data_IF_818333464433
#
_entry.id   IF_818333464433
#
_cell.length_a   1.000
_cell.length_b   1.000
_cell.length_c   1.000
_cell.angle_alpha   90.00
_cell.angle_beta   90.00
_cell.angle_gamma   90.00
#
_symmetry.space_group_name_H-M   'P 1'
#
loop_
_entity.id
_entity.type
_entity.pdbx_description
1 polymer ?
#
# COMPACT_ATOMS: atom_id res chain seq x y z
N UNK A 1 15.19 29.91 68.67
CA UNK A 1 14.33 28.88 68.61
C UNK A 1 14.09 28.90 67.02
N UNK A 2 14.84 28.57 66.27
CA UNK A 2 14.74 28.89 65.01
C UNK A 2 14.28 27.44 63.72
N UNK A 3 13.66 28.16 63.40
CA UNK A 3 12.73 27.51 62.95
C UNK A 3 13.24 27.08 61.38
N UNK A 4 13.49 26.12 60.37
CA UNK A 4 14.38 25.39 59.76
C UNK A 4 12.85 24.87 59.06
N UNK A 5 12.67 25.71 57.53
CA UNK A 5 11.89 25.35 56.22
C UNK A 5 12.90 24.48 55.53
N UNK A 6 12.20 23.07 55.54
CA UNK A 6 12.78 22.12 54.59
C UNK A 6 11.91 22.34 53.03
N UNK A 7 13.03 22.77 51.91
CA UNK A 7 12.51 22.58 50.92
C UNK A 7 12.32 21.64 49.74
N UNK A 8 11.02 21.49 49.29
CA UNK A 8 11.18 19.90 48.82
C UNK A 8 11.24 20.31 47.40
N UNK A 9 12.55 19.79 46.69
CA UNK A 9 12.99 19.93 45.45
C UNK A 9 12.03 19.14 44.50
N UNK A 10 10.94 19.52 43.99
CA UNK A 10 10.00 18.27 43.09
C UNK A 10 11.10 18.45 41.71
N UNK A 11 11.49 16.77 41.95
CA UNK A 11 12.10 16.26 40.51
C UNK A 11 11.22 16.20 39.40
N UNK A 12 11.58 16.91 38.92
CA UNK A 12 10.57 17.21 36.95
C UNK A 12 11.64 15.61 36.76
N UNK A 13 10.54 14.90 36.17
CA UNK A 13 11.14 13.53 35.26
C UNK A 13 11.29 14.37 33.95
N UNK A 14 11.96 14.39 33.21
CA UNK A 14 12.19 14.66 31.83
C UNK A 14 11.82 13.40 30.91
N UNK A 15 10.57 13.12 30.51
CA UNK A 15 10.46 11.43 29.81
C UNK A 15 10.82 12.23 28.58
N UNK A 16 12.04 11.84 28.53
CA UNK A 16 12.50 11.83 26.81
C UNK A 16 11.18 10.66 25.86
N UNK A 17 10.63 11.74 25.38
CA UNK A 17 9.73 10.85 24.17
C UNK A 17 11.22 10.20 23.14
N UNK A 18 10.80 8.95 22.63
CA UNK A 18 12.09 8.60 21.68
C UNK A 18 11.85 9.03 20.71
N UNK A 19 12.63 10.44 19.92
CA UNK A 19 12.41 10.81 18.72
C UNK A 19 13.31 9.57 18.14
N UNK A 20 12.09 8.98 17.10
CA UNK A 20 12.05 8.23 16.05
C UNK A 20 12.88 8.94 14.84
N UNK A 21 14.33 8.84 15.14
CA UNK A 21 14.90 9.15 14.30
C UNK A 21 14.60 8.27 13.09
N UNK A 22 14.04 9.01 11.91
CA UNK A 22 13.88 8.08 10.48
C UNK A 22 15.03 8.30 10.34
N UNK A 23 15.40 6.99 10.43
CA UNK A 23 16.68 6.57 9.60
C UNK A 23 16.31 7.17 8.41
N UNK A 24 17.41 7.96 7.30
CA UNK A 24 17.56 8.67 6.25
C UNK A 24 17.39 6.67 5.21
N UNK A 25 16.40 5.70 5.11
CA UNK A 25 16.30 4.84 4.66
C UNK A 25 16.02 5.39 2.81
N UNK A 26 17.20 5.07 2.17
CA UNK A 26 17.50 5.31 1.20
C UNK A 26 16.36 6.00 0.07
N UNK A 27 16.43 7.22 -0.30
CA UNK A 27 15.04 7.77 -0.56
C UNK A 27 13.83 6.90 -1.24
N UNK A 28 12.95 5.86 -0.86
CA UNK A 28 12.06 5.23 -1.56
C UNK A 28 11.16 5.81 -2.22
N UNK A 29 11.15 5.70 -3.37
CA UNK A 29 9.88 6.64 -4.51
C UNK A 29 8.82 6.38 -4.23
N UNK A 30 7.74 6.55 -4.17
CA UNK A 30 6.52 6.17 -3.72
C UNK A 30 6.08 5.86 -5.63
N UNK A 31 5.21 4.37 -5.36
CA UNK A 31 4.56 3.74 -6.08
C UNK A 31 2.86 4.15 -6.43
N UNK A 32 2.48 4.30 -7.32
CA UNK A 32 0.78 4.15 -7.69
C UNK A 32 0.63 2.65 -7.50
N UNK A 33 -0.47 2.76 -6.85
CA UNK A 33 -1.16 0.97 -6.53
C UNK A 33 -2.41 1.58 -6.32
N UNK A 34 -3.00 0.87 -7.15
CA UNK A 34 -4.61 0.55 -7.15
C UNK A 34 -4.92 -0.73 -6.58
N UNK A 35 -6.15 -0.49 -5.37
CA UNK A 35 -6.67 -1.68 -4.80
C UNK A 35 -7.79 -2.04 -5.73
N UNK A 36 -8.26 -2.98 -6.24
CA UNK A 36 -8.57 -4.00 -7.16
C UNK A 36 -10.34 -4.35 -5.82
N UNK A 37 -10.17 -5.86 -6.86
CA UNK A 37 -11.56 -6.76 -5.77
C UNK A 37 -10.78 -6.92 -4.68
N UNK A 38 -11.52 -7.10 -3.25
CA UNK A 38 -11.97 -7.33 -2.31
C UNK A 38 -12.96 -7.88 -1.75
N UNK A 39 -12.99 -8.98 -1.14
CA UNK A 39 -13.75 -10.52 -1.07
C UNK A 39 -13.48 -11.46 0.03
N UNK A 40 -15.05 -11.43 -0.03
CA UNK A 40 -15.13 -12.55 1.66
C UNK A 40 -15.25 -13.83 0.72
N UNK A 41 -14.56 -14.82 0.66
CA UNK A 41 -14.43 -15.90 0.28
C UNK A 41 -15.08 -16.64 1.30
N UNK A 42 -15.17 -16.54 2.78
CA UNK A 42 -15.67 -17.97 3.71
C UNK A 42 -17.37 -18.20 3.41
N UNK A 43 -18.10 -18.86 4.23
CA UNK A 43 -19.07 -18.90 4.43
C UNK A 43 -19.61 -18.19 5.71
N UNK A 44 -19.06 -17.79 6.20
CA UNK A 44 -19.26 -16.37 7.10
C UNK A 44 -19.84 -15.58 7.00
N UNK A 45 -21.07 -14.66 7.02
CA UNK A 45 -21.63 -13.42 6.45
C UNK A 45 -22.31 -13.46 5.46
N UNK A 46 -22.39 -14.35 4.73
CA UNK A 46 -23.10 -15.47 3.03
C UNK A 46 -24.62 -15.67 3.80
N UNK A 47 -25.31 -14.74 3.42
CA UNK A 47 -26.76 -14.93 3.85
C UNK A 47 -27.85 -14.99 2.74
N UNK A 48 -29.23 -14.92 2.79
CA UNK A 48 -29.89 -15.26 1.46
C UNK A 48 -29.86 -14.20 0.85
N UNK A 49 -29.15 -12.53 1.03
CA UNK A 49 -28.96 -11.87 0.33
C UNK A 49 -27.35 -11.29 -0.19
N UNK A 50 -26.44 -12.23 0.00
CA UNK A 50 -25.51 -12.39 -0.07
C UNK A 50 -24.90 -12.51 -1.66
N UNK A 51 -24.83 -11.29 -2.36
CA UNK A 51 -23.70 -11.13 -3.80
C UNK A 51 -22.93 -10.43 -3.94
N UNK A 52 -22.03 -10.84 -5.58
CA UNK A 52 -21.01 -9.45 -5.29
C UNK A 52 -20.79 -8.45 -5.17
N UNK A 53 -22.09 -7.48 -5.35
CA UNK A 53 -22.56 -5.85 -4.85
C UNK A 53 -22.74 -5.91 -3.39
N UNK A 54 -22.84 -7.06 -2.87
CA UNK A 54 -23.63 -6.86 -1.11
C UNK A 54 -22.28 -7.77 -0.12
N UNK A 55 -20.87 -7.51 -0.27
CA UNK A 55 -20.43 -7.52 0.56
C UNK A 55 -19.62 -7.01 1.75
N UNK A 56 -19.98 -6.65 2.44
CA UNK A 56 -19.70 -5.69 3.90
C UNK A 56 -18.61 -5.94 4.23
N UNK A 57 -18.80 -7.52 4.45
CA UNK A 57 -16.58 -7.89 4.93
C UNK A 57 -15.88 -7.18 3.95
N UNK A 58 -15.79 -7.72 2.76
CA UNK A 58 -15.03 -7.57 1.46
C UNK A 58 -14.76 -6.16 1.58
N UNK A 59 -15.98 -5.34 1.97
CA UNK A 59 -15.58 -3.75 1.30
C UNK A 59 -15.04 -3.60 2.83
N UNK A 60 -15.64 -3.78 4.36
CA UNK A 60 -14.68 -3.20 5.47
C UNK A 60 -13.44 -3.90 5.38
N UNK A 61 -12.71 -4.85 4.81
CA UNK A 61 -11.73 -5.33 4.56
C UNK A 61 -10.46 -4.50 3.93
N UNK A 62 -11.31 -4.05 2.21
CA UNK A 62 -11.06 -3.41 1.64
C UNK A 62 -10.47 -1.61 2.42
N UNK A 63 -11.37 -1.16 2.72
CA UNK A 63 -11.01 0.12 3.66
C UNK A 63 -9.88 0.12 4.67
N UNK A 64 -9.82 -1.31 5.46
CA UNK A 64 -8.71 -0.88 6.38
C UNK A 64 -7.38 -1.31 5.38
N UNK A 65 -7.40 -1.89 4.46
CA UNK A 65 -6.68 -2.26 3.83
C UNK A 65 -5.80 -0.55 3.18
N UNK A 66 -6.86 0.12 2.43
CA UNK A 66 -6.91 1.20 2.09
C UNK A 66 -5.90 2.37 3.09
N UNK A 67 -6.61 2.49 4.53
CA UNK A 67 -6.15 3.08 5.29
C UNK A 67 -4.75 2.76 5.97
N UNK A 68 -4.31 1.20 5.69
CA UNK A 68 -3.09 1.35 6.20
C UNK A 68 -2.06 1.68 4.93
N UNK A 69 -2.45 1.25 3.95
CA UNK A 69 -1.38 1.81 2.58
C UNK A 69 -1.36 3.25 2.89
N UNK A 70 -2.55 3.84 2.76
CA UNK A 70 -2.14 5.86 2.94
C UNK A 70 -1.83 5.84 4.05
N UNK A 71 -1.82 5.49 5.26
CA UNK A 71 -1.02 6.27 6.22
C UNK A 71 0.53 5.71 6.37
N UNK A 72 0.95 4.51 5.57
CA UNK A 72 2.52 4.36 5.45
C UNK A 72 2.92 5.34 4.94
N UNK A 73 2.09 6.24 4.24
CA UNK A 73 3.16 7.30 3.26
C UNK A 73 3.96 6.60 2.11
N UNK A 74 3.85 5.19 1.96
CA UNK A 74 5.03 5.05 0.90
C UNK A 74 4.60 4.77 -0.50
N UNK A 75 3.15 5.22 -0.71
CA UNK A 75 2.46 5.05 -1.86
C UNK A 75 1.19 6.03 -2.20
N UNK A 76 1.49 6.11 -3.51
CA UNK A 76 0.27 7.45 -3.89
C UNK A 76 -1.00 6.13 -4.35
N UNK A 77 -2.08 5.74 -3.08
CA UNK A 77 -3.30 5.19 -3.62
C UNK A 77 -3.83 6.12 -4.48
N UNK A 78 -4.69 4.84 -5.71
CA UNK A 78 -5.59 5.16 -7.10
C UNK A 78 -6.72 4.53 -6.05
N UNK A 79 -7.93 5.70 -6.07
CA UNK A 79 -9.10 4.57 -6.16
C UNK A 79 -9.92 4.15 -7.72
N UNK A 80 -10.25 2.77 -7.57
CA UNK A 80 -11.22 1.96 -8.11
C UNK A 80 -12.28 2.00 -7.64
N UNK A 81 -12.35 1.61 -6.45
CA UNK A 81 -13.87 1.14 -5.94
C UNK A 81 -14.88 2.17 -6.75
N UNK A 82 -14.83 3.18 -6.35
CA UNK A 82 -15.93 4.27 -6.91
C UNK A 82 -15.75 5.08 -7.73
N UNK A 83 -14.70 4.74 -8.60
CA UNK A 83 -14.14 4.95 -9.93
C UNK A 83 -15.43 5.71 -11.04
N UNK A 84 -16.73 4.86 -10.97
CA UNK A 84 -17.46 5.59 -11.80
C UNK A 84 -18.24 6.92 -11.33
N UNK A 85 -18.16 7.18 -9.76
CA UNK A 85 -18.74 8.40 -9.28
C UNK A 85 -17.73 9.67 -9.21
N UNK A 86 -16.43 9.01 -8.96
CA UNK A 86 -15.34 9.83 -9.47
C UNK A 86 -15.37 10.86 -10.94
N UNK A 87 -15.36 9.60 -11.74
CA UNK A 87 -16.01 10.50 -13.21
C UNK A 87 -17.00 11.23 -13.73
N UNK A 88 -17.90 10.86 -12.96
CA UNK A 88 -18.91 11.81 -12.88
C UNK A 88 -19.07 12.61 -12.17
N UNK A 89 -18.07 12.97 -11.21
CA UNK A 89 -17.96 14.13 -10.37
C UNK A 89 -16.97 15.15 -11.66
N UNK A 90 -15.85 14.40 -11.90
CA UNK A 90 -14.70 15.13 -12.79
C UNK A 90 -15.58 15.60 -13.95
N UNK A 91 -16.38 14.86 -14.59
CA UNK A 91 -16.99 15.45 -15.92
C UNK A 91 -17.86 16.37 -15.46
N UNK A 92 -18.56 16.50 -14.22
CA UNK A 92 -19.35 18.15 -13.57
C UNK A 92 -18.59 18.91 -13.82
N UNK A 93 -17.22 19.30 -13.11
CA UNK A 93 -16.24 20.18 -13.49
C UNK A 93 -15.40 20.62 -14.04
N UNK A 94 -15.72 20.10 -15.44
CA UNK A 94 -15.08 19.83 -16.91
C UNK A 94 -13.95 19.54 -16.81
N UNK A 95 -13.44 18.49 -16.02
CA UNK A 95 -12.35 18.19 -15.99
C UNK A 95 -11.98 17.08 -16.72
N UNK A 96 -10.85 17.15 -17.06
CA UNK A 96 -10.17 15.21 -18.17
C UNK A 96 -10.68 14.16 -17.04
N UNK A 97 -9.90 13.04 -17.81
CA UNK A 97 -10.19 11.73 -17.50
C UNK A 97 -9.34 11.42 -16.19
N UNK A 98 -10.33 11.12 -15.00
CA UNK A 98 -9.25 10.84 -13.88
C UNK A 98 -8.59 9.61 -13.81
N UNK A 99 -8.34 8.94 -14.77
CA UNK A 99 -7.77 7.61 -14.79
C UNK A 99 -6.11 7.28 -15.09
N UNK A 100 -5.26 8.03 -13.77
CA UNK A 100 -4.24 7.80 -13.89
C UNK A 100 -3.96 6.19 -14.11
N UNK A 101 -2.93 5.42 -14.54
CA UNK A 101 -2.25 4.11 -14.39
C UNK A 101 -1.64 3.83 -13.24
N UNK A 102 -1.86 2.66 -12.88
CA UNK A 102 -1.47 2.25 -11.29
C UNK A 102 0.18 1.43 -12.19
N UNK A 103 0.88 1.74 -10.85
CA UNK A 103 2.26 0.44 -11.42
C UNK A 103 1.85 -0.90 -10.56
N UNK A 104 1.02 -0.66 -9.68
CA UNK A 104 0.42 -2.33 -8.90
C UNK A 104 -0.84 -2.22 -8.53
N UNK A 105 -1.39 -3.56 -8.81
CA UNK A 105 -2.86 -3.65 -8.41
C UNK A 105 -2.77 -4.96 -7.05
N UNK A 106 -3.66 -4.61 -6.20
CA UNK A 106 -3.96 -5.46 -4.68
C UNK A 106 -4.68 -5.74 -5.06
N UNK A 107 -4.99 -7.26 -5.26
CA UNK A 107 -6.10 -8.28 -4.99
C UNK A 107 -6.22 -8.50 -3.91
N UNK A 108 -7.35 -8.74 -2.98
CA UNK A 108 -7.55 -9.05 -1.59
C UNK A 108 -8.89 -10.15 -1.58
N UNK A 109 -8.51 -11.48 -0.58
CA UNK A 109 -9.88 -11.94 -0.09
C UNK A 109 -9.77 -12.02 1.64
N UNK A 110 -10.85 -12.12 1.88
CA UNK A 110 -10.54 -13.10 3.52
C UNK A 110 -11.40 -14.36 3.28
N UNK A 111 -10.17 -15.29 3.56
CA UNK A 111 -9.79 -16.55 3.37
C UNK A 111 -10.55 -17.24 4.23
N UNK A 112 -10.54 -17.18 5.98
CA UNK A 112 -10.98 -18.11 6.72
C UNK A 112 -11.31 -16.82 7.52
N UNK A 113 -12.42 -17.02 8.46
CA UNK A 113 -13.10 -16.13 9.72
C UNK A 113 -13.88 -17.03 10.43
N UNK A 114 -13.36 -17.30 11.88
CA UNK A 114 -14.17 -17.79 12.75
C UNK A 114 -14.46 -16.99 14.31
N UNK A 115 -15.24 -17.50 15.01
CA UNK A 115 -16.07 -16.85 15.87
C UNK A 115 -15.71 -18.55 16.91
N UNK A 116 -15.53 -17.40 18.38
CA UNK A 116 -15.61 -18.60 19.29
C UNK A 116 -15.68 -18.14 20.31
N UNK A 117 -17.03 -18.25 21.28
CA UNK A 117 -17.40 -18.17 22.43
C UNK A 117 -16.70 -19.28 23.53
N UNK A 118 -15.65 -18.94 24.72
CA UNK A 118 -15.68 -19.88 25.44
C UNK A 118 -16.23 -19.63 27.01
N UNK A 119 -16.40 -20.09 27.81
CA UNK A 119 -17.49 -19.51 29.16
C UNK A 119 -16.34 -20.44 30.87
N UNK A 120 -16.10 -19.61 31.32
CA UNK A 120 -15.86 -21.13 32.61
C UNK A 120 -16.85 -19.98 33.92
N UNK A 121 -17.56 -21.25 34.29
CA UNK A 121 -17.82 -20.47 35.24
C UNK A 121 -17.86 -21.11 36.91
N UNK A 122 -17.31 -20.30 37.97
CA UNK A 122 -16.84 -20.52 39.15
C UNK A 122 -18.14 -20.29 40.11
N UNK A 123 -18.18 -21.00 41.61
CA UNK A 123 -19.01 -20.43 42.32
C UNK A 123 -20.10 -19.22 42.62
N UNK A 124 -19.10 -17.99 42.50
CA UNK A 124 -19.49 -16.86 42.71
C UNK A 124 -18.70 -15.86 41.49
N UNK A 125 -18.35 -15.92 40.47
CA UNK A 125 -17.76 -15.98 39.19
C UNK A 125 -17.83 -16.42 38.22
N UNK A 126 -18.90 -15.39 36.99
CA UNK A 126 -18.49 -16.57 35.78
C UNK A 126 -17.26 -15.30 34.37
N UNK A 127 -16.90 -16.04 33.33
CA UNK A 127 -15.99 -15.50 32.43
C UNK A 127 -16.14 -15.81 31.20
N UNK A 128 -16.28 -14.76 30.48
CA UNK A 128 -16.45 -15.32 29.22
C UNK A 128 -15.42 -14.75 28.30
N UNK A 129 -15.05 -15.49 27.40
CA UNK A 129 -14.61 -14.99 26.87
C UNK A 129 -14.91 -15.54 24.70
N UNK A 130 -14.62 -13.74 24.36
CA UNK A 130 -15.08 -14.34 22.95
C UNK A 130 -13.55 -14.19 22.16
N UNK A 131 -13.60 -14.84 21.00
CA UNK A 131 -12.11 -14.74 20.27
C UNK A 131 -12.77 -14.84 18.59
N UNK A 132 -12.33 -14.19 17.92
CA UNK A 132 -12.31 -13.88 16.51
C UNK A 132 -11.05 -14.25 15.78
N UNK A 133 -10.88 -15.30 14.88
CA UNK A 133 -10.02 -15.24 13.99
C UNK A 133 -10.03 -14.61 12.36
N UNK A 134 -9.48 -14.37 12.02
CA UNK A 134 -9.28 -13.84 10.45
C UNK A 134 -8.16 -14.36 9.89
N UNK A 135 -8.37 -15.03 8.47
CA UNK A 135 -7.26 -15.29 7.23
C UNK A 135 -7.44 -13.76 6.24
N UNK A 136 -6.23 -13.53 5.95
CA UNK A 136 -7.09 -12.45 4.79
C UNK A 136 -5.45 -13.15 3.05
N UNK A 137 -5.74 -13.24 2.42
CA UNK A 137 -4.86 -13.66 1.46
C UNK A 137 -5.14 -12.25 0.27
N UNK A 138 -3.27 -11.49 0.39
CA UNK A 138 -3.24 -11.18 -1.18
C UNK A 138 -2.68 -11.07 -2.09
N UNK A 139 -2.92 -10.55 -3.56
CA UNK A 139 -1.83 -10.61 -4.79
C UNK A 139 -1.09 -9.71 -5.43
N UNK A 140 -0.35 -9.16 -5.04
CA UNK A 140 0.24 -7.77 -5.87
C UNK A 140 0.69 -8.72 -7.17
N UNK A 141 -0.01 -7.52 -8.26
CA UNK A 141 -0.62 -7.73 -10.02
C UNK A 141 0.61 -6.53 -10.26
N UNK A 142 1.85 -6.81 -10.79
CA UNK A 142 2.35 -5.39 -12.24
C UNK A 142 1.31 -5.04 -13.00
N UNK A 143 0.86 -4.36 -13.39
CA UNK A 143 -0.08 -3.75 -14.01
C UNK A 143 0.55 -3.77 -15.41
N UNK A 144 1.83 -3.68 -15.85
CA UNK A 144 2.09 -3.24 -17.32
C UNK A 144 2.29 -4.92 -17.52
N UNK A 145 2.91 -5.71 -16.93
CA UNK A 145 2.80 -7.29 -17.72
C UNK A 145 1.53 -8.35 -16.98
N UNK A 146 0.58 -7.95 -16.47
CA UNK A 146 -0.13 -8.54 -15.50
C UNK A 146 0.43 -9.75 -14.69
N UNK A 147 1.37 -9.97 -14.31
CA UNK A 147 2.00 -11.02 -13.74
C UNK A 147 1.58 -10.66 -12.34
N UNK A 148 1.25 -11.92 -11.55
CA UNK A 148 1.32 -12.19 -10.09
C UNK A 148 2.95 -12.15 -9.81
N UNK A 149 3.54 -10.36 -8.95
CA UNK A 149 4.88 -10.50 -8.28
C UNK A 149 4.97 -10.71 -7.12
N UNK A 150 4.02 -11.02 -6.17
CA UNK A 150 4.19 -11.47 -5.01
C UNK A 150 2.64 -12.15 -4.49
N UNK A 151 2.25 -13.09 -3.79
CA UNK A 151 1.52 -13.42 -2.99
C UNK A 151 0.93 -13.98 -1.87
N UNK A 152 0.68 -13.97 -0.64
CA UNK A 152 0.48 -14.14 0.70
C UNK A 152 -0.37 -13.95 1.29
N UNK A 153 -0.54 -14.74 2.73
CA UNK A 153 -1.62 -14.54 3.61
C UNK A 153 -1.43 -14.35 4.88
N UNK A 154 -1.97 -13.28 5.64
CA UNK A 154 -1.74 -13.88 7.05
C UNK A 154 -2.86 -13.79 7.66
N UNK A 155 -2.74 -14.41 9.12
CA UNK A 155 -3.68 -14.67 10.33
C UNK A 155 -3.97 -13.52 11.37
N UNK A 156 -5.00 -13.37 11.67
CA UNK A 156 -5.14 -11.92 12.56
C UNK A 156 -6.28 -12.28 14.02
N UNK A 157 -5.84 -12.37 15.18
CA UNK A 157 -6.96 -12.56 16.07
C UNK A 157 -7.49 -11.15 16.87
N UNK A 158 -8.29 -11.49 17.66
CA UNK A 158 -8.86 -10.38 18.24
C UNK A 158 -9.93 -11.25 19.73
N UNK A 159 -9.19 -10.82 20.66
CA UNK A 159 -9.82 -11.43 22.28
C UNK A 159 -10.74 -10.84 23.25
N UNK A 160 -11.40 -10.75 23.45
CA UNK A 160 -12.18 -10.06 24.74
C UNK A 160 -13.30 -11.03 25.81
N UNK A 161 -12.58 -10.68 26.83
CA UNK A 161 -12.95 -11.41 28.11
C UNK A 161 -13.61 -10.62 29.03
N UNK A 162 -14.45 -10.51 29.32
CA UNK A 162 -15.78 -10.13 30.40
C UNK A 162 -16.03 -10.90 31.52
N UNK A 163 -15.52 -10.34 32.62
CA UNK A 163 -16.22 -11.33 33.75
C UNK A 163 -16.98 -10.82 34.39
N UNK A 164 -17.77 -11.65 34.75
CA UNK A 164 -18.95 -11.06 35.89
C UNK A 164 -19.01 -11.76 37.18
N UNK A 165 -18.97 -10.82 38.74
CA UNK A 165 -18.61 -10.93 39.89
C UNK A 165 -20.04 -10.79 40.50
N UNK A 166 -20.68 -12.13 41.35
CA UNK A 166 -22.01 -11.78 41.89
C UNK A 166 -22.96 -11.69 41.38
N UNK A 167 -23.04 -11.86 40.31
CA UNK A 167 -24.25 -11.36 39.14
C UNK A 167 -24.60 -10.26 39.00
N UNK A 168 -23.48 -9.16 39.23
CA UNK A 168 -23.47 -7.62 38.62
C UNK A 168 -22.53 -8.25 37.99
N UNK A 169 -23.01 -7.68 36.69
CA UNK A 169 -21.97 -7.95 34.86
C UNK A 169 -23.04 -7.88 34.10
N UNK A 170 -22.76 -7.30 32.93
CA UNK A 170 -23.78 -6.87 31.52
C UNK A 170 -23.74 -8.33 30.81
N UNK A 171 -24.56 -8.84 30.37
CA UNK A 171 -24.54 -9.93 29.47
C UNK A 171 -23.73 -9.38 28.56
N UNK A 172 -23.10 -9.96 28.11
CA UNK A 172 -22.15 -9.60 26.64
C UNK A 172 -22.38 -10.29 25.45
N UNK A 173 -23.18 -9.51 24.57
CA UNK A 173 -23.52 -9.55 23.57
C UNK A 173 -22.19 -9.74 22.73
N UNK A 174 -22.15 -10.43 21.84
CA UNK A 174 -21.16 -10.10 20.47
C UNK A 174 -20.51 -8.73 20.41
N UNK A 175 -19.12 -8.72 20.70
CA UNK A 175 -18.60 -7.42 20.21
C UNK A 175 -18.18 -8.05 18.70
N UNK A 176 -19.01 -6.86 18.04
CA UNK A 176 -18.68 -6.91 16.56
C UNK A 176 -17.22 -5.91 16.03
N UNK A 177 -16.87 -5.16 17.59
CA UNK A 177 -15.21 -4.68 16.61
C UNK A 177 -14.13 -5.85 16.86
N UNK A 178 -14.33 -7.24 17.51
CA UNK A 178 -13.59 -7.93 17.43
C UNK A 178 -13.26 -8.49 16.53
N UNK A 179 -14.29 -8.50 15.05
CA UNK A 179 -13.95 -8.50 13.40
C UNK A 179 -13.26 -8.09 13.05
N UNK A 180 -13.00 -6.62 13.14
CA UNK A 180 -12.91 -5.78 12.43
C UNK A 180 -11.48 -5.62 13.00
N UNK A 181 -10.58 -5.49 14.38
CA UNK A 181 -9.79 -6.14 14.82
C UNK A 181 -8.73 -7.03 14.44
N UNK A 182 -9.65 -8.40 14.05
CA UNK A 182 -8.65 -9.43 13.39
C UNK A 182 -8.06 -9.04 12.32
N UNK A 183 -9.00 -8.78 11.50
CA UNK A 183 -9.02 -8.62 9.84
C UNK A 183 -7.86 -7.38 9.74
N UNK A 184 -7.95 -6.45 10.69
CA UNK A 184 -7.06 -5.35 11.08
C UNK A 184 -5.90 -5.94 10.98
N UNK A 185 -5.46 -6.93 11.87
CA UNK A 185 -4.14 -7.28 12.83
C UNK A 185 -3.86 -8.43 11.19
N UNK A 186 -4.48 -8.72 10.42
CA UNK A 186 -3.87 -9.73 9.41
C UNK A 186 -3.59 -8.44 8.27
N UNK A 187 -4.09 -7.67 7.98
CA UNK A 187 -4.06 -7.06 7.16
C UNK A 187 -2.62 -6.00 7.37
N UNK A 188 -2.61 -5.41 8.60
CA UNK A 188 -1.68 -5.21 9.23
C UNK A 188 0.09 -5.77 8.47
N UNK A 189 -0.11 -7.13 8.98
CA UNK A 189 1.06 -7.86 8.46
C UNK A 189 1.35 -8.28 7.06
N UNK A 190 0.21 -7.88 6.48
CA UNK A 190 0.13 -7.99 4.32
C UNK A 190 0.93 -6.79 4.07
N UNK A 191 0.37 -5.78 5.02
CA UNK A 191 0.65 -4.35 4.42
C UNK A 191 2.29 -3.79 4.05
N UNK A 192 2.65 -4.69 5.73
CA UNK A 192 4.63 -4.45 5.75
C UNK A 192 5.19 -4.98 4.57
N UNK A 193 4.70 -6.56 4.38
CA UNK A 193 4.98 -7.18 3.44
C UNK A 193 5.16 -6.47 2.43
N UNK A 194 3.94 -6.28 1.69
CA UNK A 194 3.81 -5.56 0.16
C UNK A 194 4.59 -4.51 0.35
N UNK A 195 5.32 -3.38 1.45
CA UNK A 195 5.89 -2.35 1.38
C UNK A 195 7.28 -3.04 1.42
N UNK A 196 7.83 -3.89 1.59
CA UNK A 196 9.16 -4.40 1.89
C UNK A 196 9.32 -4.90 0.16
N UNK A 197 8.03 -5.78 -0.86
CA UNK A 197 8.30 -5.83 -2.14
C UNK A 197 8.36 -4.96 -3.18
N UNK A 198 7.40 -4.02 -2.60
CA UNK A 198 7.49 -2.75 -3.67
C UNK A 198 8.70 -2.22 -3.11
N UNK A 199 9.28 -1.77 -2.28
CA UNK A 199 10.60 -1.13 -2.04
C UNK A 199 11.65 -1.80 -2.30
N UNK A 200 12.28 -3.14 -2.27
CA UNK A 200 13.12 -3.88 -3.08
C UNK A 200 13.23 -4.05 -4.43
N UNK A 201 12.18 -3.52 -5.42
CA UNK A 201 11.93 -3.23 -6.43
C UNK A 201 12.35 -2.00 -7.12
N UNK A 202 13.25 -2.07 -8.11
CA UNK A 202 13.67 -0.32 -8.70
C UNK A 202 12.49 -0.10 -9.05
N UNK A 203 12.52 1.81 -8.78
CA UNK A 203 11.71 2.36 -8.98
C UNK A 203 11.71 2.85 -10.94
N UNK A 204 10.13 2.51 -11.45
CA UNK A 204 10.41 2.80 -13.18
C UNK A 204 9.57 3.97 -13.00
N UNK A 205 10.00 4.68 -14.58
CA UNK A 205 8.66 5.09 -15.58
C UNK A 205 9.43 5.51 -16.59
N UNK A 206 8.52 6.23 -17.93
CA UNK A 206 8.88 6.42 -19.17
C UNK A 206 9.48 7.71 -19.68
N UNK A 207 9.79 7.81 -20.52
CA UNK A 207 10.48 9.18 -21.23
C UNK A 207 8.68 9.59 -21.88
N UNK A 208 8.24 11.06 -21.73
CA UNK A 208 7.20 11.58 -21.94
C UNK A 208 7.44 12.39 -23.26
N UNK A 209 8.46 12.84 -23.16
CA UNK A 209 8.84 13.75 -24.70
C UNK A 209 10.87 14.00 -24.58
N UNK A 210 11.01 13.99 -26.31
CA UNK A 210 12.41 13.89 -26.10
C UNK A 210 13.00 15.01 -27.59
N UNK A 211 12.69 15.90 -27.42
CA UNK A 211 13.18 16.98 -28.62
C UNK A 211 14.31 18.20 -28.29
N UNK A 212 13.93 19.04 -29.00
CA UNK A 212 14.68 20.36 -28.91
C UNK A 212 14.87 20.87 -27.92
N UNK A 213 13.55 20.93 -27.11
CA UNK A 213 13.48 21.55 -25.75
C UNK A 213 14.08 21.07 -24.32
N UNK A 214 13.88 19.84 -24.63
CA UNK A 214 14.73 18.47 -23.72
C UNK A 214 13.58 17.26 -23.91
N UNK A 215 14.53 16.57 -22.13
CA UNK A 215 13.58 15.16 -22.32
C UNK A 215 13.10 15.32 -21.01
N UNK A 216 11.72 14.98 -21.11
CA UNK A 216 10.43 15.08 -20.01
C UNK A 216 10.40 13.26 -19.68
N UNK A 217 10.43 13.16 -18.47
CA UNK A 217 9.80 12.03 -17.80
C UNK A 217 8.83 12.07 -17.32
N UNK A 218 8.04 10.70 -16.64
CA UNK A 218 6.98 10.82 -15.97
C UNK A 218 7.28 10.99 -14.83
N UNK A 219 6.46 11.65 -13.59
CA UNK A 219 6.36 11.90 -12.04
C UNK A 219 7.29 13.08 -11.93
N UNK A 220 6.97 13.09 -10.43
CA UNK A 220 7.45 14.31 -10.06
C UNK A 220 7.85 14.38 -8.71
N UNK A 221 7.25 15.43 -7.88
CA UNK A 221 7.88 15.67 -6.63
C UNK A 221 6.56 15.05 -5.13
N UNK A 222 5.69 14.14 -5.75
CA UNK A 222 4.55 13.77 -5.18
C UNK A 222 5.24 12.61 -5.23
N UNK A 223 6.05 11.57 -6.11
CA UNK A 223 6.72 10.50 -5.91
C UNK A 223 7.79 10.41 -4.95
N UNK A 224 7.99 11.57 -4.74
CA UNK A 224 9.56 11.82 -4.08
C UNK A 224 11.17 12.22 -4.82
N UNK A 225 10.61 12.44 -6.11
CA UNK A 225 11.75 12.89 -7.00
C UNK A 225 12.49 14.24 -7.19
N UNK A 226 13.73 14.17 -6.74
CA UNK A 226 13.99 15.74 -5.99
C UNK A 226 15.57 16.10 -7.93
N UNK A 227 15.45 17.44 -7.37
CA UNK A 227 16.60 17.59 -8.26
C UNK A 227 18.04 17.29 -7.75
N UNK A 228 18.99 16.55 -8.62
CA UNK A 228 20.03 16.31 -8.77
C UNK A 228 20.22 14.43 -8.50
N UNK A 229 18.86 14.09 -8.47
CA UNK A 229 18.57 12.70 -8.66
C UNK A 229 18.75 12.43 -10.10
N UNK A 230 19.89 10.91 -9.75
CA UNK A 230 19.91 10.38 -11.28
C UNK A 230 19.61 9.22 -11.48
N UNK A 231 19.00 8.51 -12.51
CA UNK A 231 18.45 7.19 -12.87
C UNK A 231 19.38 6.62 -14.16
N UNK A 232 19.14 5.44 -14.26
CA UNK A 232 19.59 4.42 -15.10
C UNK A 232 18.59 4.83 -16.50
N UNK A 233 18.97 5.04 -18.04
CA UNK A 233 18.51 4.81 -19.48
C UNK A 233 18.22 3.40 -19.24
N UNK A 234 17.58 2.75 -19.68
CA UNK A 234 17.79 1.28 -20.09
C UNK A 234 16.66 1.05 -21.60
N UNK A 235 16.87 0.33 -22.28
CA UNK A 235 16.57 -0.52 -23.37
C UNK A 235 15.19 -1.34 -23.22
N UNK A 236 14.28 -1.17 -23.54
CA UNK A 236 13.48 -2.04 -23.08
C UNK A 236 13.55 -3.42 -23.32
N UNK A 237 13.83 -4.55 -22.00
CA UNK A 237 13.93 -6.09 -22.32
C UNK A 237 13.09 -6.42 -23.53
N UNK A 238 13.67 -7.75 -24.29
CA UNK A 238 13.22 -8.52 -25.10
C UNK A 238 12.55 -9.76 -24.72
N UNK A 239 11.56 -9.97 -25.50
CA UNK A 239 10.57 -11.21 -24.99
C UNK A 239 11.02 -12.28 -26.62
N UNK A 240 12.00 -13.31 -26.06
CA UNK A 240 12.50 -14.19 -26.49
C UNK A 240 11.94 -15.42 -26.28
N UNK A 241 11.60 -16.38 -27.15
CA UNK A 241 11.27 -18.01 -27.19
C UNK A 241 12.40 -18.46 -26.88
N UNK A 242 11.92 -19.07 -25.85
CA UNK A 242 12.99 -20.27 -25.61
C UNK A 242 12.87 -21.73 -26.47
N UNK A 243 13.69 -22.23 -27.42
CA UNK A 243 13.36 -22.89 -28.05
C UNK A 243 13.24 -24.33 -27.73
N UNK A 244 13.50 -25.01 -26.43
CA UNK A 244 13.04 -26.19 -25.88
C UNK A 244 11.74 -26.44 -24.93
N UNK A 245 11.40 -25.23 -24.93
CA UNK A 245 9.92 -25.29 -23.79
C UNK A 245 8.78 -24.62 -24.51
N UNK A 246 9.58 -23.74 -25.66
CA UNK A 246 8.54 -22.87 -26.32
C UNK A 246 7.77 -21.38 -25.46
N UNK A 247 8.50 -21.47 -24.57
CA UNK A 247 8.24 -20.36 -23.20
C UNK A 247 8.55 -19.04 -23.44
N UNK A 248 7.90 -17.98 -23.44
CA UNK A 248 8.15 -16.62 -23.74
C UNK A 248 9.56 -15.97 -22.76
N UNK A 249 10.69 -15.61 -22.84
CA UNK A 249 11.59 -15.12 -21.61
C UNK A 249 11.59 -14.03 -21.78
N UNK A 250 11.42 -12.71 -20.65
CA UNK A 250 11.58 -11.67 -20.93
C UNK A 250 13.38 -11.63 -20.59
N UNK A 251 14.22 -11.14 -21.81
CA UNK A 251 15.27 -10.31 -21.35
C UNK A 251 15.67 -9.11 -20.88
N UNK A 252 16.75 -9.18 -19.73
CA UNK A 252 16.58 -7.96 -19.35
C UNK A 252 17.12 -6.86 -20.50
N UNK A 253 16.37 -5.33 -20.09
CA UNK A 253 17.44 -4.25 -20.73
C UNK A 253 18.99 -3.55 -20.48
N UNK A 254 19.03 -3.31 -21.04
CA UNK A 254 21.00 -2.62 -21.18
C UNK A 254 20.73 -1.55 -20.53
N UNK A 255 21.34 -1.01 -19.74
CA UNK A 255 21.77 0.44 -19.51
C UNK A 255 22.22 0.91 -21.15
N UNK A 256 22.29 2.13 -21.12
CA UNK A 256 22.73 2.89 -22.34
C UNK A 256 22.93 4.18 -22.15
N UNK A 257 22.61 4.54 -20.45
CA UNK A 257 22.76 6.54 -20.03
C UNK A 257 22.48 6.24 -18.64
N UNK A 258 22.56 7.81 -18.46
CA UNK A 258 22.24 7.67 -17.12
C UNK A 258 20.51 9.29 -17.66
N UNK A 259 19.59 9.51 -16.43
CA UNK A 259 19.26 10.88 -16.86
C UNK A 259 19.52 11.43 -15.15
N UNK A 260 19.83 12.47 -15.26
CA UNK A 260 19.82 13.68 -14.43
C UNK A 260 18.59 14.26 -14.06
N UNK A 261 17.57 14.26 -13.28
CA UNK A 261 17.13 15.42 -13.09
C UNK A 261 17.25 16.79 -12.66
N UNK A 262 16.81 17.85 -13.40
CA UNK A 262 17.01 19.02 -13.18
C UNK A 262 15.80 20.22 -12.79
N UNK A 263 14.93 19.74 -12.92
CA UNK A 263 13.48 20.42 -12.14
C UNK A 263 12.39 19.22 -12.22
N UNK A 264 11.44 19.42 -11.51
CA UNK A 264 9.93 18.99 -11.08
C UNK A 264 8.93 20.01 -11.86
N UNK A 265 7.66 19.45 -12.37
CA UNK A 265 6.65 20.27 -12.59
C UNK A 265 5.22 19.49 -12.68
N UNK A 266 3.95 20.18 -12.50
CA UNK A 266 3.25 19.33 -12.98
C UNK A 266 2.25 19.65 -11.20
N UNK A 267 0.72 20.03 -11.51
CA UNK A 267 0.18 20.16 -9.81
C UNK A 267 -0.27 18.76 -9.12
N UNK A 268 -0.24 17.34 -10.23
CA UNK A 268 -1.07 16.87 -9.89
C UNK A 268 -0.51 15.39 -9.94
N UNK A 269 -0.17 14.20 -9.00
CA UNK A 269 0.81 13.19 -9.39
C UNK A 269 0.21 12.58 -11.22
N UNK A 270 -0.74 12.81 -11.44
CA UNK A 270 -0.91 12.46 -12.88
C UNK A 270 -0.43 13.28 -13.85
N UNK A 271 -0.36 14.50 -13.96
CA UNK A 271 0.15 15.31 -14.50
C UNK A 271 1.87 15.97 -14.95
N UNK A 272 1.90 15.47 -13.01
CA UNK A 272 3.71 15.34 -12.51
C UNK A 272 4.48 14.65 -13.48
N UNK A 273 5.99 16.05 -13.85
CA UNK A 273 6.57 15.24 -15.04
C UNK A 273 7.71 16.13 -14.47
N UNK A 274 9.00 15.12 -14.74
CA UNK A 274 10.25 15.90 -14.43
C UNK A 274 10.87 16.14 -15.60
N UNK A 275 11.79 17.48 -16.04
CA UNK A 275 12.75 17.53 -16.56
C UNK A 275 13.89 17.22 -16.16
N UNK A 276 14.95 16.59 -17.80
CA UNK A 276 15.95 15.72 -17.14
C UNK A 276 17.02 16.05 -18.52
N UNK A 277 18.30 15.89 -17.86
CA UNK A 277 19.61 15.84 -18.24
C UNK A 277 19.62 14.84 -18.92
N UNK A 278 20.25 14.23 -20.09
CA UNK A 278 20.57 12.89 -20.38
C UNK A 278 22.03 12.74 -21.34
N UNK A 279 22.44 12.01 -20.66
CA UNK A 279 23.51 11.54 -20.96
C UNK A 279 23.79 9.76 -21.60
N UNK A 280 23.68 9.73 -22.76
CA UNK A 280 23.52 8.58 -23.09
C UNK A 280 24.30 8.26 -24.74
N UNK A 281 24.65 6.79 -24.77
CA UNK A 281 25.67 6.34 -25.88
C UNK A 281 25.11 6.46 -27.31
N UNK A 282 23.33 6.56 -26.92
CA UNK A 282 22.32 6.37 -28.46
C UNK A 282 21.92 7.53 -28.06
N UNK A 283 21.28 8.32 -29.30
CA UNK A 283 20.54 10.01 -29.20
C UNK A 283 19.18 9.03 -29.02
N UNK A 284 18.59 9.58 -27.65
CA UNK A 284 16.75 9.84 -27.50
C UNK A 284 15.91 11.16 -28.25
N UNK A 285 15.11 10.31 -29.17
CA UNK A 285 14.03 11.34 -29.93
C UNK A 285 12.88 10.89 -29.69
N UNK A 286 11.66 11.02 -30.42
CA UNK A 286 10.73 10.97 -30.15
C UNK A 286 9.82 10.12 -31.24
N UNK A 287 11.36 9.54 -32.21
CA UNK A 287 10.86 8.31 -32.36
C UNK A 287 11.20 7.11 -31.89
N UNK A 288 12.29 7.02 -30.74
CA UNK A 288 13.24 6.35 -30.14
C UNK A 288 13.07 6.65 -28.75
N UNK A 289 12.13 7.39 -28.19
CA UNK A 289 12.02 7.18 -26.88
C UNK A 289 11.25 5.96 -26.19
N UNK A 290 10.42 5.70 -26.93
CA UNK A 290 9.42 4.59 -26.31
C UNK A 290 10.10 2.72 -26.38
N UNK A 291 10.96 3.19 -26.83
CA UNK A 291 12.22 1.79 -27.05
C UNK A 291 12.82 1.87 -25.22
N UNK A 292 13.00 2.91 -24.82
CA UNK A 292 13.69 3.35 -23.53
C UNK A 292 12.92 3.28 -21.72
N UNK A 293 13.10 2.76 -20.87
CA UNK A 293 12.59 2.99 -19.33
C UNK A 293 13.54 3.45 -18.70
N UNK A 294 13.23 4.61 -17.79
CA UNK A 294 14.14 5.22 -16.82
C UNK A 294 13.74 4.15 -15.57
N UNK A 295 14.86 3.90 -14.85
CA UNK A 295 15.24 2.92 -13.78
C UNK A 295 15.83 3.26 -12.70
N UNK A 296 15.45 3.53 -11.39
CA UNK A 296 15.88 4.07 -10.27
C UNK A 296 17.41 2.87 -10.35
N UNK A 297 18.63 3.66 -9.89
CA UNK A 297 19.84 3.03 -9.82
C UNK A 297 19.86 2.62 -8.37
N UNK A 298 20.52 1.37 -8.23
CA UNK A 298 20.75 0.83 -6.41
C UNK A 298 21.95 0.92 -6.17
#
# INVERSE_FOLDING_TARGET
>A
MSIQLASAQRKTVIVETPTNQVQDDGMVLKRKVAIGRFSNETQYAKGIFYDKENDPMGKQALDILSTKLASSGKFILLERSDLSTLLEECQKNGGGSATTGADYMIIGSITEFGRKNTGKNGVFSSQKTQTVEAAVAIRLVDVSSGLIIYSDEAKGSAELTTKTTMGVGGSASFDATLSDKAISEAIGQLVENIINKCTNSPWKTYIISSDADGTLIAGGASQGIKEGMKFAIKTKGKKVKNPQTGIMINLPGKQIGTATILSTGGDTPETEYSFVSVDTSEPINESTMNNYIIEQMK
#
